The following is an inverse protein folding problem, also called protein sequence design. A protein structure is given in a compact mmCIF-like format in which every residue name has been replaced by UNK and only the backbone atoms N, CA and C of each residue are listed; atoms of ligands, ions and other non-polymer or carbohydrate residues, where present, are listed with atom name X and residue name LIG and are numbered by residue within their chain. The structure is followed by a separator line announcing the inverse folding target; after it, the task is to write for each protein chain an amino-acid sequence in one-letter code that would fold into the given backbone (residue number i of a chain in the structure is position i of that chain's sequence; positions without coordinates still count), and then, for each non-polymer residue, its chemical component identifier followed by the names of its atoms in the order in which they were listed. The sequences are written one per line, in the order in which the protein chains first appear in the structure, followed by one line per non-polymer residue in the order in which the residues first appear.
data_IF_666143653971
#
_entry.id   IF_666143653971
#
_cell.length_a   1.000
_cell.length_b   1.000
_cell.length_c   1.000
_cell.angle_alpha   90.00
_cell.angle_beta   90.00
_cell.angle_gamma   90.00
#
_symmetry.space_group_name_H-M   'P 1'
#
loop_
_entity.id
_entity.type
_entity.pdbx_description
1 polymer ?
#
# COMPACT_ATOMS: atom_id res chain seq x y z
N UNK A 1 -8.24 7.91 -8.96
CA UNK A 1 -7.04 7.32 -7.99
C UNK A 1 -5.97 8.33 -8.28
N UNK A 2 -5.29 8.84 -7.47
CA UNK A 2 -4.32 10.06 -7.72
C UNK A 2 -3.00 9.03 -7.79
N UNK A 3 -2.14 8.75 -8.65
CA UNK A 3 -1.02 8.10 -9.09
C UNK A 3 0.25 9.64 -8.49
N UNK A 4 1.32 9.02 -7.06
CA UNK A 4 2.10 9.94 -6.99
C UNK A 4 2.93 10.51 -8.17
N UNK A 5 3.41 11.79 -8.27
CA UNK A 5 4.43 12.16 -9.51
C UNK A 5 5.78 12.29 -8.06
N UNK A 6 6.95 13.03 -8.63
CA UNK A 6 7.98 13.88 -8.39
C UNK A 6 7.52 14.62 -7.20
N UNK A 7 6.94 15.48 -7.22
CA UNK A 7 6.03 16.43 -6.47
C UNK A 7 5.59 16.03 -5.53
N UNK A 8 4.93 15.12 -5.11
CA UNK A 8 4.60 14.32 -3.80
C UNK A 8 5.54 13.42 -3.41
N UNK A 9 7.11 13.59 -3.47
CA UNK A 9 8.30 12.93 -2.68
C UNK A 9 8.18 13.29 -1.59
N UNK A 10 8.17 14.40 -1.62
CA UNK A 10 8.86 15.38 0.17
C UNK A 10 7.60 14.62 1.16
N UNK A 11 6.16 14.32 0.73
CA UNK A 11 4.95 14.28 1.46
C UNK A 11 4.98 12.88 1.73
N UNK A 12 5.59 12.28 0.35
CA UNK A 12 5.52 10.52 0.56
C UNK A 12 6.64 10.10 1.74
N UNK A 13 7.91 10.62 1.25
CA UNK A 13 8.57 10.94 2.65
C UNK A 13 8.19 10.86 4.03
N UNK A 14 7.69 12.31 4.30
CA UNK A 14 7.32 12.75 5.86
C UNK A 14 6.43 11.47 6.37
N UNK A 15 5.61 10.87 5.29
CA UNK A 15 4.04 9.84 5.94
C UNK A 15 5.07 8.77 6.32
N UNK A 16 6.03 8.30 5.36
CA UNK A 16 7.09 7.02 5.57
C UNK A 16 7.50 7.28 6.77
N UNK A 17 8.09 8.47 7.17
CA UNK A 17 8.76 8.67 8.31
C UNK A 17 7.86 8.63 9.68
N UNK A 18 6.68 9.15 9.36
CA UNK A 18 5.45 8.94 11.10
C UNK A 18 5.74 7.50 11.18
N UNK A 19 5.87 6.65 10.35
CA UNK A 19 5.00 5.31 10.38
C UNK A 19 6.58 3.96 10.35
N UNK A 20 7.89 4.96 10.96
CA UNK A 20 8.96 4.28 10.79
C UNK A 20 9.29 2.94 11.58
N UNK A 21 8.54 2.70 12.58
CA UNK A 21 8.45 1.69 13.53
C UNK A 21 7.77 0.58 12.67
N UNK A 22 6.78 0.82 11.83
CA UNK A 22 6.38 -0.31 11.00
C UNK A 22 7.31 -0.32 9.42
N UNK A 23 7.91 0.55 9.53
CA UNK A 23 8.14 0.60 7.50
C UNK A 23 9.97 0.56 8.21
N UNK A 24 10.82 0.38 8.69
CA UNK A 24 12.27 0.63 8.62
C UNK A 24 13.08 0.64 7.82
N UNK A 25 12.43 -0.66 7.18
CA UNK A 25 13.28 -0.80 6.27
C UNK A 25 12.93 0.12 4.29
N UNK A 26 12.02 1.09 4.65
CA UNK A 26 11.79 1.67 3.36
C UNK A 26 12.83 2.78 3.45
N UNK A 27 13.66 3.16 2.22
CA UNK A 27 14.48 4.01 1.85
C UNK A 27 13.98 5.12 0.70
N UNK A 28 14.60 5.86 1.40
CA UNK A 28 14.22 7.31 -0.73
C UNK A 28 14.46 6.69 -1.70
N UNK A 29 15.64 5.88 -2.15
CA UNK A 29 15.63 4.97 -3.19
C UNK A 29 14.32 4.46 -3.53
N UNK A 30 14.10 3.72 -3.00
CA UNK A 30 12.89 2.74 -3.13
C UNK A 30 11.40 3.42 -3.20
N UNK A 31 11.73 4.91 -2.52
CA UNK A 31 9.99 5.57 -2.73
C UNK A 31 10.32 6.11 -4.10
N UNK A 32 11.49 6.38 -4.51
CA UNK A 32 11.72 7.24 -5.99
C UNK A 32 10.98 6.16 -7.09
N UNK A 33 11.87 4.96 -6.54
CA UNK A 33 11.51 4.08 -7.95
C UNK A 33 9.92 3.19 -8.00
N UNK A 34 9.32 3.46 -7.08
CA UNK A 34 7.79 3.43 -6.89
C UNK A 34 6.83 4.61 -7.25
N UNK A 35 7.43 5.82 -7.51
CA UNK A 35 6.75 7.05 -8.10
C UNK A 35 7.05 6.67 -9.33
N UNK A 36 8.29 6.32 -9.78
CA UNK A 36 8.88 6.47 -11.36
C UNK A 36 8.17 4.95 -11.73
N UNK A 37 7.92 4.05 -11.32
CA UNK A 37 7.17 3.05 -11.85
C UNK A 37 5.70 2.76 -11.85
N UNK A 38 4.99 4.00 -11.03
CA UNK A 38 3.66 4.63 -10.84
C UNK A 38 2.99 3.64 -10.06
N UNK A 39 4.02 2.68 -9.41
CA UNK A 39 3.43 2.15 -8.04
C UNK A 39 3.37 2.41 -6.92
N UNK A 40 3.35 3.55 -6.79
CA UNK A 40 2.75 4.21 -5.45
C UNK A 40 1.87 5.37 -5.28
N UNK A 41 0.68 5.22 -4.71
CA UNK A 41 -0.96 6.17 -4.71
C UNK A 41 -0.72 7.13 -3.50
N UNK A 42 -0.52 8.75 -3.74
CA UNK A 42 -0.81 9.45 -2.80
C UNK A 42 -2.58 9.70 -2.50
N UNK A 43 -2.89 9.84 -2.27
CA UNK A 43 -4.71 9.80 -2.35
C UNK A 43 -4.79 10.26 -1.15
N UNK A 44 -5.87 11.67 -0.48
CA UNK A 44 -6.59 11.84 0.55
C UNK A 44 -5.30 11.69 1.34
N UNK A 45 -4.11 12.04 1.55
CA UNK A 45 -2.94 11.43 2.69
C UNK A 45 -2.40 10.26 3.12
N UNK A 46 -2.90 9.40 2.19
CA UNK A 46 -2.86 8.00 2.00
C UNK A 46 -2.17 7.68 1.42
N UNK A 47 -0.11 7.05 1.36
CA UNK A 47 0.11 6.44 0.47
C UNK A 47 -0.06 4.51 0.51
N UNK A 48 -0.37 3.99 -0.65
CA UNK A 48 -0.32 2.61 -0.97
C UNK A 48 0.66 1.92 -2.11
N UNK A 49 1.86 1.38 -1.94
CA UNK A 49 2.58 0.80 -2.35
C UNK A 49 1.93 -0.27 -3.06
N UNK A 50 2.14 -0.94 -4.33
CA UNK A 50 1.88 -1.73 -4.89
C UNK A 50 2.60 -2.53 -6.35
N UNK A 51 2.01 -3.54 -6.50
CA UNK A 51 2.36 -4.37 -8.33
C UNK A 51 1.51 -4.91 -8.91
N UNK A 52 1.17 -4.95 -9.76
CA UNK A 52 0.25 -5.92 -10.66
C UNK A 52 1.27 -7.43 -11.02
N UNK A 53 0.33 -8.74 -11.15
CA UNK A 53 1.35 -9.72 -11.25
C UNK A 53 1.67 -9.69 -13.02
N UNK A 54 2.61 -9.91 -13.21
CA UNK A 54 2.85 -10.51 -14.61
C UNK A 54 3.09 -11.73 -15.00
N UNK A 55 3.25 -12.62 -13.76
CA UNK A 55 3.39 -14.15 -13.65
C UNK A 55 2.74 -14.52 -12.42
N UNK A 56 2.93 -15.56 -12.19
CA UNK A 56 2.20 -16.05 -11.46
C UNK A 56 3.68 -16.45 -9.86
N UNK A 57 2.91 -15.93 -9.12
CA UNK A 57 4.09 -15.38 -7.65
C UNK A 57 3.33 -16.53 -6.63
N UNK A 58 4.32 -16.60 -5.60
CA UNK A 58 4.15 -17.07 -4.69
C UNK A 58 4.84 -15.64 -3.36
N UNK A 59 2.95 -15.70 -2.46
CA UNK A 59 3.67 -14.20 -1.24
C UNK A 59 3.04 -15.37 -0.17
N UNK A 60 4.09 -15.36 1.11
CA UNK A 60 4.03 -16.23 1.78
C UNK A 60 3.55 -17.69 1.33
N UNK A 61 2.46 -18.00 2.07
CA UNK A 61 2.21 -19.51 1.89
C UNK A 61 1.19 -19.46 0.55
N UNK A 62 0.86 -18.31 -0.32
CA UNK A 62 -0.12 -18.22 -1.46
C UNK A 62 0.26 -18.27 -2.39
N UNK A 63 -0.07 -19.19 -3.47
CA UNK A 63 0.39 -18.87 -5.01
C UNK A 63 -0.74 -17.58 -5.28
N UNK A 64 -0.12 -16.81 -5.81
CA UNK A 64 -0.78 -16.04 -6.46
C UNK A 64 -0.95 -15.63 -8.31
N UNK A 65 -2.18 -15.59 -8.56
CA UNK A 65 -2.19 -15.40 -10.54
C UNK A 65 -1.88 -14.82 -10.60
N UNK A 66 -1.62 -14.75 -11.64
CA UNK A 66 -0.91 -13.98 -12.62
C UNK A 66 -2.12 -12.54 -13.08
N UNK A 67 -1.73 -11.48 -12.97
CA UNK A 67 -2.53 -10.40 -13.33
C UNK A 67 -3.60 -9.95 -12.08
N UNK A 68 -3.05 -10.22 -10.82
CA UNK A 68 -3.55 -10.19 -9.83
C UNK A 68 -2.71 -8.75 -9.30
N UNK A 69 -3.20 -8.20 -8.04
CA UNK A 69 -2.62 -6.95 -7.28
C UNK A 69 -1.88 -7.35 -6.21
N UNK A 70 -0.60 -7.00 -5.92
CA UNK A 70 0.06 -7.46 -4.53
C UNK A 70 0.14 -5.85 -4.02
N UNK A 71 -0.31 -5.58 -2.73
CA UNK A 71 -0.25 -4.17 -2.07
C UNK A 71 0.57 -4.62 -0.82
N UNK A 72 1.83 -3.92 -0.94
CA UNK A 72 3.06 -3.83 -0.44
C UNK A 72 2.98 -3.08 1.15
N UNK A 73 2.68 -1.72 0.88
CA UNK A 73 2.64 -0.85 2.53
C UNK A 73 1.47 0.07 1.90
N UNK A 74 0.51 0.59 3.07
CA UNK A 74 -0.11 1.60 3.38
C UNK A 74 -0.03 2.25 4.74
N UNK A 75 -0.08 3.47 4.64
CA UNK A 75 0.60 4.48 5.62
C UNK A 75 0.00 5.64 5.62
N UNK A 76 -0.95 6.36 6.43
CA UNK A 76 -1.67 7.16 6.64
C UNK A 76 -1.13 8.30 7.52
N UNK A 77 -1.15 9.76 6.37
CA UNK A 77 -0.34 10.91 6.80
C UNK A 77 -1.23 11.70 8.04
N UNK A 78 -2.76 11.20 7.76
CA UNK A 78 -4.04 11.86 8.58
C UNK A 78 -4.49 10.74 9.51
N UNK A 79 -4.66 10.07 11.09
CA UNK A 79 -4.47 9.55 11.36
C UNK A 79 -6.52 9.84 12.30
N UNK A 80 -7.24 8.98 11.74
CA UNK A 80 -8.42 9.44 12.91
C UNK A 80 -9.84 9.92 12.05
N UNK A 81 -9.52 10.12 10.75
CA UNK A 81 -10.22 10.28 9.88
C UNK A 81 -10.99 9.72 8.80
N UNK A 82 -10.81 8.28 8.58
CA UNK A 82 -10.91 7.54 7.89
C UNK A 82 -10.26 7.27 6.53
N UNK A 83 -9.53 8.00 6.66
CA UNK A 83 -8.76 8.44 5.04
C UNK A 83 -8.45 6.97 4.39
N UNK A 84 -7.75 6.35 5.50
CA UNK A 84 -7.02 5.30 4.64
C UNK A 84 -8.29 4.03 4.23
N UNK A 85 -9.45 3.74 5.27
CA UNK A 85 -10.68 2.88 4.57
C UNK A 85 -11.22 3.53 3.31
N UNK A 86 -11.25 4.78 3.17
CA UNK A 86 -11.90 5.67 1.73
C UNK A 86 -10.86 4.98 0.78
N UNK A 87 -9.56 5.63 0.48
CA UNK A 87 -8.77 5.53 -0.02
C UNK A 87 -8.81 3.96 -0.49
N UNK A 88 -8.45 2.89 0.52
CA UNK A 88 -8.28 1.45 0.14
C UNK A 88 -9.44 1.35 -0.26
N UNK A 89 -10.73 1.62 -0.25
CA UNK A 89 -11.74 1.13 -0.94
C UNK A 89 -11.87 1.34 -2.68
N UNK A 90 -11.25 2.67 -2.97
CA UNK A 90 -11.14 3.54 -3.83
C UNK A 90 -9.82 2.28 -4.92
N UNK A 91 -9.30 2.22 -4.26
CA UNK A 91 -7.68 1.60 -4.92
C UNK A 91 -8.73 -0.03 -5.23
N UNK A 92 -9.60 -0.81 -3.98
CA UNK A 92 -10.05 -2.07 -4.86
C UNK A 92 -10.70 -1.83 -5.92
N UNK A 93 -11.37 -0.49 -5.94
CA UNK A 93 -12.39 -0.59 -7.38
C UNK A 93 -11.57 -0.47 -8.73
N UNK A 94 -10.23 0.64 -8.34
CA UNK A 94 -9.27 0.85 -9.17
C UNK A 94 -8.71 -0.27 -9.93
N UNK A 95 -8.33 -1.46 -8.93
CA UNK A 95 -7.56 -2.87 -9.51
C UNK A 95 -8.77 -3.75 -10.47
N UNK A 96 -8.67 -4.17 -11.16
CA UNK A 96 -9.56 -5.31 -12.10
C UNK A 96 -9.67 -6.70 -11.39
N UNK A 97 -8.45 -7.30 -10.47
CA UNK A 97 -8.60 -8.89 -10.00
C UNK A 97 -8.28 -8.61 -9.06
N UNK A 98 -8.00 -9.63 -8.25
CA UNK A 98 -7.89 -9.60 -6.68
C UNK A 98 -6.49 -9.44 -6.14
N UNK A 99 -6.87 -8.30 -5.01
CA UNK A 99 -5.43 -7.95 -3.94
C UNK A 99 -5.17 -9.01 -2.78
N UNK A 100 -3.79 -8.75 -3.21
CA UNK A 100 -3.35 -9.86 -2.00
C UNK A 100 -2.19 -9.07 -1.14
N UNK A 101 -2.01 -9.33 0.37
CA UNK A 101 -0.80 -8.60 0.95
C UNK A 101 -0.42 -9.47 2.32
N UNK A 102 0.72 -9.05 2.69
CA UNK A 102 1.30 -9.70 4.11
C UNK A 102 1.19 -8.54 4.66
N UNK A 103 1.25 -9.16 6.29
CA UNK A 103 1.31 -7.94 7.56
C UNK A 103 1.51 -8.69 8.16
N UNK A 104 2.53 -7.99 9.50
CA UNK A 104 3.22 -8.59 10.56
C UNK A 104 1.98 -9.26 11.12
N UNK A 105 2.12 -10.48 12.11
CA UNK A 105 1.56 -10.94 12.92
C UNK A 105 1.26 -9.72 14.29
N UNK A 106 2.29 -8.92 14.31
CA UNK A 106 2.07 -8.42 15.78
C UNK A 106 1.91 -7.22 15.46
N UNK A 107 0.93 -6.59 14.08
CA UNK A 107 0.68 -5.39 14.09
C UNK A 107 -0.76 -6.19 14.19
N UNK A 108 -1.40 -5.94 15.12
CA UNK A 108 -2.63 -5.79 15.89
C UNK A 108 -3.99 -5.04 15.11
N UNK A 109 -3.07 -3.91 15.10
CA UNK A 109 -4.15 -2.71 14.15
C UNK A 109 -4.14 -2.76 12.93
N UNK A 110 -3.11 -3.22 11.98
CA UNK A 110 -3.13 -3.14 10.58
C UNK A 110 -3.75 -4.59 10.13
N UNK A 111 -3.87 -5.54 11.06
CA UNK A 111 -4.88 -7.13 10.95
C UNK A 111 -6.10 -6.86 11.09
N UNK A 112 -6.83 -6.08 12.46
CA UNK A 112 -7.55 -5.65 12.40
C UNK A 112 -8.40 -4.76 11.52
N UNK A 113 -7.96 -3.45 10.98
CA UNK A 113 -8.13 -2.83 9.71
C UNK A 113 -8.53 -3.88 8.53
N UNK A 114 -7.38 -4.70 8.18
CA UNK A 114 -7.54 -5.12 6.91
C UNK A 114 -9.03 -5.99 7.01
N UNK A 115 -9.14 -6.82 8.00
CA UNK A 115 -10.19 -7.93 8.24
C UNK A 115 -11.76 -6.93 8.37
N UNK A 116 -11.46 -5.77 8.95
CA UNK A 116 -12.62 -4.88 8.65
C UNK A 116 -12.77 -4.09 7.29
N UNK A 117 -11.82 -4.40 6.76
CA UNK A 117 -11.93 -4.06 5.43
C UNK A 117 -12.68 -5.50 4.14
N UNK A 118 -12.88 -6.46 4.70
CA UNK A 118 -13.33 -7.76 4.00
C UNK A 118 -12.20 -8.33 3.49
N UNK A 119 -11.35 -8.20 3.84
CA UNK A 119 -9.95 -8.94 3.37
C UNK A 119 -9.66 -10.50 4.81
N UNK A 120 -9.55 -11.14 4.01
CA UNK A 120 -9.34 -12.93 5.01
C UNK A 120 -8.01 -12.53 5.51
#
# INVERSE_FOLDING_TARGET
MNIATEEDFERVKEIFYQHKEWFPHIRTDYMMRMIEDKQLILDNDVIITFHHTKSKQTVGNIIVPKFSTILHQIANGTQGKGNAREVLNRFFEYCSGNVYLTVRQDNLTANKFYVNMGMI
#
